data_IF_477876093029
#
_entry.id   IF_477876093029
#
_cell.length_a   1.000
_cell.length_b   1.000
_cell.length_c   1.000
_cell.angle_alpha   90.00
_cell.angle_beta   90.00
_cell.angle_gamma   90.00
#
_symmetry.space_group_name_H-M   'P 1'
#
loop_
_entity.id
_entity.type
_entity.pdbx_description
1 polymer ?
#
# COMPACT_ATOMS: atom_id res chain seq x y z
N UNK A 1 -53.41 -11.93 13.78
CA UNK A 1 -53.55 -12.20 12.24
C UNK A 1 -52.54 -10.94 12.05
N UNK A 2 -51.05 -10.77 11.85
CA UNK A 2 -49.86 -10.23 11.88
C UNK A 2 -49.75 -9.75 10.31
N UNK A 3 -49.63 -8.95 9.74
CA UNK A 3 -49.48 -8.85 8.06
C UNK A 3 -47.74 -9.24 7.80
N UNK A 4 -47.79 -10.11 6.42
CA UNK A 4 -46.28 -10.47 6.01
C UNK A 4 -45.98 -9.07 5.27
N UNK A 5 -44.70 -8.88 5.93
CA UNK A 5 -43.52 -8.17 4.95
C UNK A 5 -42.96 -8.81 3.96
N UNK A 6 -43.21 -7.85 2.74
CA UNK A 6 -42.84 -7.96 1.61
C UNK A 6 -40.95 -8.57 0.82
N UNK A 7 -40.30 -9.87 1.08
CA UNK A 7 -39.49 -9.32 0.91
C UNK A 7 -39.11 -8.81 -0.39
N UNK A 8 -38.44 -8.25 -1.05
CA UNK A 8 -37.76 -7.95 -2.36
C UNK A 8 -36.75 -8.77 -3.10
N UNK A 9 -37.08 -9.32 -3.58
CA UNK A 9 -35.42 -10.19 -4.50
C UNK A 9 -34.83 -9.14 -5.31
N UNK A 10 -34.01 -8.72 -5.03
CA UNK A 10 -33.24 -8.15 -5.83
C UNK A 10 -32.00 -9.31 -6.65
N UNK A 11 -32.41 -9.44 -7.79
CA UNK A 11 -31.82 -10.15 -8.68
C UNK A 11 -30.53 -9.66 -9.30
N UNK A 12 -29.59 -10.76 -8.97
CA UNK A 12 -28.31 -10.66 -9.97
C UNK A 12 -28.55 -10.74 -11.42
N UNK A 13 -28.17 -9.56 -11.87
CA UNK A 13 -28.00 -9.03 -13.40
C UNK A 13 -26.45 -8.62 -13.91
N UNK A 14 -25.56 -9.89 -13.47
CA UNK A 14 -24.11 -8.97 -13.77
C UNK A 14 -23.67 -10.67 -14.37
N UNK A 15 -24.12 -10.98 -15.84
CA UNK A 15 -23.85 -11.93 -16.65
C UNK A 15 -24.33 -12.15 -17.94
N UNK A 16 -24.45 -11.14 -18.67
CA UNK A 16 -25.08 -10.91 -20.19
C UNK A 16 -24.21 -9.80 -20.69
N UNK A 17 -22.76 -9.71 -20.97
CA UNK A 17 -22.57 -8.35 -21.94
C UNK A 17 -21.41 -9.35 -22.96
N UNK A 18 -21.56 -10.23 -22.96
CA UNK A 18 -20.53 -11.01 -23.69
C UNK A 18 -21.31 -11.80 -24.65
N UNK A 19 -21.79 -11.96 -25.53
CA UNK A 19 -22.63 -12.53 -26.95
C UNK A 19 -23.36 -11.49 -27.73
N UNK A 20 -23.19 -10.46 -28.21
CA UNK A 20 -24.19 -10.37 -28.89
C UNK A 20 -23.25 -9.15 -30.31
N UNK A 21 -22.64 -9.58 -31.22
CA UNK A 21 -21.52 -9.00 -31.86
C UNK A 21 -22.25 -9.59 -33.19
N UNK A 22 -23.14 -10.01 -33.84
CA UNK A 22 -23.07 -10.41 -35.68
C UNK A 22 -24.58 -10.25 -35.94
N UNK A 23 -25.23 -9.30 -37.20
CA UNK A 23 -26.41 -9.34 -37.04
C UNK A 23 -27.15 -7.91 -37.35
N UNK A 24 -27.16 -7.56 -38.36
CA UNK A 24 -27.64 -6.30 -38.95
C UNK A 24 -28.89 -6.01 -38.59
N UNK A 25 -29.25 -4.36 -38.80
CA UNK A 25 -30.88 -3.94 -39.09
C UNK A 25 -30.37 -2.39 -38.48
N UNK A 26 -30.54 -1.52 -40.05
CA UNK A 26 -30.08 0.01 -39.77
C UNK A 26 -31.42 0.58 -39.03
N UNK A 27 -31.12 1.49 -38.22
CA UNK A 27 -31.43 2.70 -38.32
C UNK A 27 -30.60 3.49 -37.63
N UNK A 28 -30.45 4.78 -38.91
CA UNK A 28 -29.68 6.00 -38.35
C UNK A 28 -30.26 6.80 -36.83
N UNK A 29 -29.23 6.59 -36.00
CA UNK A 29 -29.51 7.46 -34.84
C UNK A 29 -28.08 8.01 -34.90
N UNK A 30 -28.13 9.59 -35.02
CA UNK A 30 -26.96 10.27 -34.70
C UNK A 30 -26.49 10.51 -33.75
N UNK A 31 -25.45 9.15 -32.82
CA UNK A 31 -24.75 9.31 -32.23
C UNK A 31 -23.36 10.69 -32.26
N UNK A 32 -23.07 11.63 -31.68
CA UNK A 32 -22.42 12.97 -31.76
C UNK A 32 -21.25 11.86 -31.13
N UNK A 33 -20.05 11.65 -31.85
CA UNK A 33 -19.23 10.87 -31.61
C UNK A 33 -18.01 11.77 -30.78
N UNK A 34 -18.18 11.83 -29.68
CA UNK A 34 -17.02 12.32 -28.72
C UNK A 34 -15.93 12.01 -29.09
N UNK A 35 -14.93 12.51 -29.39
CA UNK A 35 -13.66 12.43 -29.94
C UNK A 35 -12.96 11.53 -28.80
N UNK A 36 -11.92 10.86 -29.68
CA UNK A 36 -11.26 10.35 -28.05
C UNK A 36 -9.90 10.97 -27.43
N UNK A 37 -10.58 11.03 -26.57
CA UNK A 37 -9.53 11.99 -25.05
C UNK A 37 -8.35 11.86 -25.68
N UNK A 38 -7.29 12.32 -26.00
CA UNK A 38 -5.54 12.14 -26.34
C UNK A 38 -5.53 11.99 -25.13
N UNK A 39 -5.13 10.22 -25.11
CA UNK A 39 -4.21 10.26 -23.79
C UNK A 39 -2.61 11.04 -24.01
N UNK A 40 -2.61 11.44 -23.60
CA UNK A 40 -0.79 12.44 -23.72
C UNK A 40 -0.32 11.59 -22.76
N UNK A 41 0.38 10.62 -24.27
CA UNK A 41 1.33 9.76 -23.12
C UNK A 41 2.51 10.64 -22.43
N UNK A 42 2.21 10.31 -21.08
CA UNK A 42 3.23 11.16 -20.24
C UNK A 42 4.36 11.02 -20.87
N UNK A 43 5.36 11.87 -21.46
CA UNK A 43 6.43 11.58 -21.92
C UNK A 43 7.52 11.24 -20.51
N UNK A 44 7.80 9.90 -20.66
CA UNK A 44 8.87 9.51 -19.13
C UNK A 44 9.91 11.11 -19.40
N UNK A 45 9.93 11.33 -17.93
CA UNK A 45 11.04 12.26 -17.67
C UNK A 45 12.39 11.89 -18.12
N UNK A 46 12.92 12.42 -19.37
CA UNK A 46 14.49 11.69 -19.69
C UNK A 46 15.00 11.86 -18.42
N UNK A 47 15.30 10.20 -17.98
CA UNK A 47 16.50 10.31 -17.30
C UNK A 47 17.70 10.97 -17.11
N UNK A 48 17.54 12.54 -16.56
CA UNK A 48 18.67 13.50 -16.83
C UNK A 48 19.87 12.47 -16.25
N UNK A 49 20.58 12.26 -17.04
CA UNK A 49 22.37 11.25 -17.05
C UNK A 49 22.84 12.40 -15.80
N UNK A 50 22.95 11.39 -14.94
CA UNK A 50 23.24 12.10 -13.34
C UNK A 50 24.64 11.53 -13.36
N UNK A 51 25.21 13.08 -13.39
CA UNK A 51 26.23 13.63 -13.96
C UNK A 51 27.23 12.82 -12.22
N UNK A 52 27.97 12.27 -12.26
CA UNK A 52 28.20 11.58 -11.10
C UNK A 52 28.20 10.09 -9.92
N UNK A 53 27.23 9.68 -10.68
CA UNK A 53 27.53 8.44 -9.80
C UNK A 53 28.69 7.98 -9.85
N UNK A 54 29.11 8.23 -8.04
CA UNK A 54 30.54 7.75 -7.70
C UNK A 54 30.41 6.01 -7.01
N UNK A 55 31.51 5.35 -7.24
CA UNK A 55 31.49 3.93 -6.72
C UNK A 55 31.39 4.31 -4.75
N UNK A 56 31.03 3.44 -4.02
CA UNK A 56 31.13 3.39 -2.53
C UNK A 56 30.01 2.11 -2.25
N UNK A 57 29.51 2.25 -1.32
CA UNK A 57 28.86 1.72 -0.79
C UNK A 57 27.43 1.32 -1.94
N UNK A 58 27.42 -0.31 -1.66
CA UNK A 58 26.45 -0.22 -2.31
C UNK A 58 26.14 -0.19 -4.37
N UNK A 59 27.49 0.73 -4.56
CA UNK A 59 27.96 1.27 -6.23
C UNK A 59 29.10 0.39 -6.35
N UNK A 60 29.32 -0.45 -7.02
CA UNK A 60 30.51 -0.92 -7.97
C UNK A 60 30.73 -0.75 -9.34
N UNK A 61 32.08 -0.58 -9.65
CA UNK A 61 32.09 -0.32 -11.19
C UNK A 61 31.94 -1.84 -11.92
N UNK A 62 31.80 -3.02 -10.86
CA UNK A 62 31.66 -4.26 -11.85
C UNK A 62 30.15 -4.38 -12.21
N UNK A 63 30.21 -5.34 -13.00
CA UNK A 63 28.22 -5.35 -14.11
C UNK A 63 27.49 -6.09 -12.63
N UNK A 64 26.47 -5.50 -12.92
CA UNK A 64 25.41 -6.29 -12.03
C UNK A 64 24.99 -7.76 -12.67
N UNK A 65 24.69 -8.84 -11.35
CA UNK A 65 24.46 -10.24 -11.37
C UNK A 65 23.07 -10.33 -12.62
N UNK A 66 23.49 -10.66 -13.39
CA UNK A 66 22.29 -11.43 -14.40
C UNK A 66 20.82 -11.62 -14.14
N UNK A 67 20.83 -12.43 -12.32
CA UNK A 67 19.73 -12.87 -12.03
C UNK A 67 20.01 -12.63 -10.13
N UNK A 68 19.01 -11.97 -9.72
CA UNK A 68 18.75 -12.12 -8.62
C UNK A 68 18.00 -12.91 -7.11
N UNK A 69 18.30 -14.03 -7.02
CA UNK A 69 16.99 -14.96 -6.25
C UNK A 69 16.71 -15.90 -7.52
N UNK A 70 16.74 -16.16 -8.99
CA UNK A 70 16.72 -16.74 -10.02
C UNK A 70 15.79 -15.85 -10.72
N UNK A 71 15.58 -14.46 -10.52
CA UNK A 71 15.11 -13.58 -11.33
C UNK A 71 15.44 -12.77 -11.94
N UNK A 72 15.46 -12.87 -13.55
CA UNK A 72 16.59 -11.63 -14.62
C UNK A 72 17.05 -10.51 -13.78
N UNK A 73 17.64 -9.90 -14.35
CA UNK A 73 17.87 -8.58 -14.05
C UNK A 73 17.67 -7.35 -14.94
N UNK A 74 17.84 -7.83 -16.24
CA UNK A 74 17.75 -7.12 -17.43
C UNK A 74 18.93 -6.14 -17.31
N UNK A 75 20.28 -6.40 -16.59
CA UNK A 75 21.46 -5.35 -16.37
C UNK A 75 22.18 -5.94 -17.80
N UNK A 76 22.58 -4.47 -18.22
CA UNK A 76 23.73 -4.40 -18.84
C UNK A 76 25.02 -4.66 -18.59
N UNK A 77 25.54 -5.89 -19.08
CA UNK A 77 27.11 -6.22 -18.39
C UNK A 77 28.51 -5.08 -19.04
N UNK A 78 28.20 -4.16 -19.72
CA UNK A 78 28.97 -3.09 -19.90
C UNK A 78 29.02 -2.49 -18.79
N UNK A 79 28.40 -2.05 -17.97
CA UNK A 79 27.97 -1.32 -16.81
C UNK A 79 27.94 -1.39 -15.64
N UNK A 80 28.23 -0.71 -14.47
CA UNK A 80 28.74 -0.60 -13.32
C UNK A 80 26.96 -1.37 -12.55
N UNK A 81 27.22 -1.12 -11.34
CA UNK A 81 26.39 -2.07 -10.74
C UNK A 81 25.79 -1.03 -8.99
N UNK A 82 24.13 -0.49 -9.22
CA UNK A 82 23.57 0.05 -7.90
C UNK A 82 22.88 -1.34 -7.38
N UNK A 83 23.39 -1.56 -6.03
CA UNK A 83 22.60 -2.48 -5.59
C UNK A 83 21.64 -1.53 -4.31
N UNK A 84 20.34 -1.90 -4.45
CA UNK A 84 19.14 -1.50 -3.52
C UNK A 84 19.04 -3.25 -2.72
N UNK A 85 18.63 -2.59 -1.21
CA UNK A 85 17.99 -3.04 -0.38
C UNK A 85 16.51 -3.49 -0.26
N UNK A 86 16.35 -4.43 -0.01
CA UNK A 86 14.73 -4.99 0.40
C UNK A 86 14.30 -5.49 1.80
N UNK A 87 13.74 -4.87 2.58
CA UNK A 87 13.30 -5.44 3.57
C UNK A 87 11.81 -5.68 3.92
N UNK A 88 11.38 -6.36 3.96
CA UNK A 88 9.91 -7.06 3.51
C UNK A 88 9.06 -8.11 4.21
N UNK A 89 8.18 -8.43 4.16
CA UNK A 89 7.24 -9.10 5.52
C UNK A 89 6.57 -10.47 4.72
N UNK A 90 7.12 -11.61 4.28
CA UNK A 90 6.68 -12.68 4.37
C UNK A 90 6.38 -14.16 4.19
N UNK A 91 5.96 -13.60 6.39
CA UNK A 91 5.59 -14.67 7.36
C UNK A 91 4.63 -14.00 8.29
N UNK A 92 4.38 -12.78 8.26
CA UNK A 92 3.61 -11.46 8.98
C UNK A 92 2.52 -11.00 8.49
N UNK A 93 1.59 -10.22 8.82
CA UNK A 93 0.44 -9.74 8.68
C UNK A 93 0.40 -9.26 7.09
N UNK A 94 1.56 -8.97 6.41
CA UNK A 94 1.33 -8.74 4.88
C UNK A 94 1.87 -9.77 4.10
N UNK A 95 2.21 -10.76 4.57
CA UNK A 95 2.90 -11.92 3.51
C UNK A 95 2.01 -12.34 2.55
N UNK A 96 0.49 -11.93 2.10
CA UNK A 96 -0.11 -12.31 1.12
C UNK A 96 0.17 -11.29 -0.03
N UNK A 97 0.31 -9.84 0.32
CA UNK A 97 0.78 -9.17 -0.72
C UNK A 97 2.26 -8.68 -0.95
N UNK A 98 3.45 -9.10 0.32
CA UNK A 98 4.54 -8.78 -0.06
C UNK A 98 5.20 -9.32 -1.11
N UNK A 99 4.86 -10.44 -1.74
CA UNK A 99 5.77 -11.12 -2.84
C UNK A 99 5.14 -10.41 -4.11
N UNK A 100 3.65 -9.88 -4.31
CA UNK A 100 3.39 -8.42 -5.06
C UNK A 100 4.40 -7.79 -5.11
N UNK A 101 4.54 -7.27 -3.87
CA UNK A 101 5.39 -5.52 -4.16
C UNK A 101 6.31 -5.98 -4.78
N UNK A 102 7.30 -7.25 -4.56
CA UNK A 102 8.90 -7.20 -4.62
C UNK A 102 8.87 -7.55 -6.01
N UNK A 103 8.21 -8.65 -6.11
CA UNK A 103 7.81 -8.74 -7.93
C UNK A 103 7.76 -7.49 -8.77
N UNK A 104 6.51 -6.42 -8.06
CA UNK A 104 6.45 -5.12 -9.19
C UNK A 104 8.01 -4.35 -8.68
N UNK A 105 8.10 -4.13 -7.80
CA UNK A 105 9.51 -3.51 -7.61
C UNK A 105 10.91 -4.35 -8.60
N UNK A 106 10.76 -5.34 -8.66
CA UNK A 106 11.64 -5.94 -9.69
C UNK A 106 12.03 -5.54 -11.30
N UNK A 107 10.52 -5.88 -11.29
CA UNK A 107 10.12 -5.55 -12.75
C UNK A 107 10.01 -3.81 -13.16
N UNK A 108 9.40 -3.00 -12.49
CA UNK A 108 10.04 -1.56 -12.66
C UNK A 108 11.83 -1.61 -12.94
N UNK A 109 12.99 -1.75 -11.96
CA UNK A 109 14.35 -1.79 -12.21
C UNK A 109 14.77 -2.47 -13.31
N UNK A 110 13.63 -3.85 -13.87
CA UNK A 110 14.33 -4.74 -14.65
C UNK A 110 14.06 -3.48 -15.95
N UNK A 111 12.67 -2.73 -16.01
CA UNK A 111 12.72 -1.83 -17.29
C UNK A 111 13.37 -0.76 -17.06
N UNK A 112 13.88 -0.01 -15.99
CA UNK A 112 14.61 0.82 -15.76
C UNK A 112 16.36 0.72 -16.72
N UNK A 113 16.16 -1.09 -16.45
CA UNK A 113 17.78 -1.43 -17.24
C UNK A 113 17.77 -1.57 -18.81
N UNK A 114 16.66 -2.15 -18.80
CA UNK A 114 16.01 -2.68 -19.81
C UNK A 114 16.34 -1.19 -21.44
N UNK A 115 15.84 -0.28 -20.50
CA UNK A 115 15.83 1.14 -21.08
C UNK A 115 17.10 2.42 -20.97
N UNK A 116 18.53 1.52 -20.46
CA UNK A 116 19.51 1.97 -20.75
C UNK A 116 19.82 2.57 -18.64
N UNK A 117 19.43 1.69 -17.98
CA UNK A 117 20.05 2.19 -16.52
C UNK A 117 20.04 3.68 -16.25
N UNK A 118 20.85 3.62 -15.14
CA UNK A 118 21.05 5.10 -14.57
C UNK A 118 22.48 5.78 -14.94
N UNK A 119 22.57 6.32 -15.80
CA UNK A 119 23.67 6.50 -16.56
C UNK A 119 24.66 5.66 -17.02
N UNK A 120 25.99 5.27 -16.03
CA UNK A 120 26.91 3.98 -16.83
C UNK A 120 26.24 3.07 -15.51
N UNK A 121 25.27 2.89 -15.01
CA UNK A 121 24.56 1.57 -14.12
C UNK A 121 23.50 0.98 -14.25
N UNK A 122 23.98 -0.10 -14.40
CA UNK A 122 22.38 -0.77 -13.88
C UNK A 122 22.00 -0.90 -12.53
N UNK A 123 20.96 -1.15 -12.34
CA UNK A 123 20.22 -1.15 -10.91
C UNK A 123 19.44 -2.47 -10.35
N UNK A 124 19.67 -3.08 -9.46
CA UNK A 124 19.57 -4.24 -8.89
C UNK A 124 19.17 -4.26 -7.56
N UNK A 125 17.59 -4.95 -7.03
CA UNK A 125 17.41 -5.43 -5.72
C UNK A 125 18.04 -6.16 -5.21
N UNK A 126 18.58 -6.42 -4.28
CA UNK A 126 19.05 -7.33 -3.98
C UNK A 126 17.75 -8.38 -3.06
N UNK A 127 18.17 -9.86 -2.97
CA UNK A 127 17.26 -10.61 -2.45
C UNK A 127 16.58 -9.88 -0.82
N UNK A 128 15.18 -10.36 -1.37
CA UNK A 128 14.42 -9.79 -0.20
C UNK A 128 14.24 -10.57 1.16
N UNK A 129 14.61 -9.37 2.61
CA UNK A 129 14.90 -10.54 3.73
C UNK A 129 13.24 -9.94 4.77
N UNK A 130 12.97 -11.53 4.97
CA UNK A 130 11.76 -11.62 6.00
C UNK A 130 11.93 -10.53 7.25
N UNK A 131 10.82 -9.98 7.45
CA UNK A 131 11.01 -9.13 8.39
C UNK A 131 10.38 -9.99 9.24
N UNK A 132 8.83 -10.53 8.98
CA UNK A 132 8.06 -10.92 10.03
C UNK A 132 7.22 -9.72 10.49
N UNK A 133 7.31 -8.43 9.80
CA UNK A 133 6.56 -7.53 10.27
C UNK A 133 6.93 -7.75 12.15
N UNK A 134 8.15 -6.95 12.04
CA UNK A 134 8.67 -7.26 14.00
C UNK A 134 9.91 -6.49 13.45
N UNK A 135 10.07 -5.25 14.02
CA UNK A 135 10.90 -4.28 14.81
C UNK A 135 12.41 -4.74 14.70
N UNK A 136 12.68 -5.63 15.13
CA UNK A 136 13.53 -6.07 15.46
C UNK A 136 14.39 -6.89 14.83
N UNK A 137 14.26 -8.07 14.11
CA UNK A 137 13.93 -8.94 12.89
C UNK A 137 14.12 -7.55 11.53
N UNK A 138 13.75 -6.45 11.78
CA UNK A 138 13.78 -5.61 10.56
C UNK A 138 15.19 -4.81 10.66
N UNK A 139 15.78 -4.32 12.04
CA UNK A 139 17.06 -4.04 12.52
C UNK A 139 18.14 -5.37 12.35
N UNK A 140 18.09 -6.14 12.26
CA UNK A 140 18.68 -7.80 11.65
C UNK A 140 18.55 -7.80 10.41
N UNK A 141 17.80 -6.97 9.68
CA UNK A 141 17.74 -7.58 8.39
C UNK A 141 18.38 -6.25 7.42
N UNK A 142 17.93 -5.20 8.04
CA UNK A 142 18.86 -3.43 7.67
C UNK A 142 20.36 -3.63 8.01
N UNK A 143 20.55 -4.28 9.06
CA UNK A 143 22.31 -4.28 9.75
C UNK A 143 23.02 -5.81 8.59
N UNK A 144 22.26 -6.92 7.92
CA UNK A 144 22.56 -7.71 7.37
C UNK A 144 22.57 -7.00 5.66
N UNK A 145 21.76 -5.99 5.25
CA UNK A 145 22.61 -5.32 3.87
C UNK A 145 23.29 -4.20 3.58
N UNK A 146 22.98 -3.11 5.16
CA UNK A 146 23.42 -1.93 4.99
C UNK A 146 25.17 -1.52 4.60
N UNK A 147 25.85 -2.49 4.38
CA UNK A 147 27.09 -2.39 4.03
C UNK A 147 27.12 -2.57 2.45
N UNK A 148 26.28 -3.32 1.75
CA UNK A 148 26.36 -3.83 0.66
C UNK A 148 25.19 -3.35 -0.58
N UNK A 149 24.61 -2.42 0.23
CA UNK A 149 23.34 -1.58 -0.74
C UNK A 149 23.20 0.23 -0.65
N UNK A 150 23.35 0.78 -1.66
CA UNK A 150 23.32 2.36 -2.09
C UNK A 150 21.51 2.74 -1.37
N UNK A 151 20.51 2.40 -1.14
CA UNK A 151 19.54 2.47 -0.24
C UNK A 151 18.49 1.47 -0.10
N UNK A 152 17.61 1.99 0.42
CA UNK A 152 16.43 0.92 0.98
C UNK A 152 15.34 0.78 -0.29
N UNK A 153 15.23 0.02 -1.42
CA UNK A 153 14.29 -0.09 -2.26
C UNK A 153 12.56 0.02 -1.72
N UNK A 154 12.75 -0.97 -0.35
CA UNK A 154 11.81 -1.11 0.25
C UNK A 154 12.00 -1.41 1.79
N UNK A 155 11.50 -0.83 2.58
CA UNK A 155 11.39 -0.59 4.27
C UNK A 155 9.84 -0.96 4.54
N UNK A 156 9.15 -2.28 4.65
CA UNK A 156 7.66 -2.39 4.84
C UNK A 156 7.73 -2.16 6.54
N UNK A 157 6.44 -1.17 6.69
CA UNK A 157 6.10 -1.09 7.57
C UNK A 157 6.38 0.09 8.63
N UNK A 158 5.43 1.11 9.15
CA UNK A 158 5.87 2.25 9.67
C UNK A 158 6.39 2.24 10.95
N UNK A 159 6.21 1.19 11.99
CA UNK A 159 6.87 1.09 13.14
C UNK A 159 8.26 0.49 13.09
N UNK A 160 8.69 -0.31 11.77
CA UNK A 160 9.64 -0.67 11.50
C UNK A 160 10.75 -0.35 10.81
N UNK A 161 10.03 1.13 10.20
CA UNK A 161 11.30 1.71 9.07
C UNK A 161 11.13 2.79 10.53
N UNK A 162 10.89 3.71 11.39
CA UNK A 162 10.88 4.18 12.71
C UNK A 162 12.10 3.40 13.48
N UNK A 163 12.25 2.24 13.63
CA UNK A 163 12.86 1.44 14.63
C UNK A 163 14.50 1.62 13.75
N UNK A 164 14.53 1.53 12.87
CA UNK A 164 15.51 1.75 11.85
C UNK A 164 16.67 2.77 11.58
N UNK A 165 15.36 3.76 12.18
CA UNK A 165 15.47 5.23 11.13
C UNK A 165 17.12 6.03 11.73
N UNK A 166 17.62 5.75 12.98
CA UNK A 166 18.41 5.88 13.87
C UNK A 166 20.18 5.93 13.17
N UNK A 167 19.65 4.25 12.71
CA UNK A 167 20.85 3.53 11.62
C UNK A 167 20.95 4.03 10.72
N UNK A 168 20.02 3.98 10.03
CA UNK A 168 20.03 4.74 8.34
C UNK A 168 20.20 6.20 8.78
N UNK A 169 20.54 7.42 9.77
CA UNK A 169 21.37 8.37 9.90
C UNK A 169 22.46 8.27 9.70
N UNK A 170 23.21 7.43 10.54
CA UNK A 170 24.28 7.00 10.80
C UNK A 170 25.01 6.29 9.69
N UNK A 171 24.38 5.80 8.77
CA UNK A 171 25.08 5.22 7.31
C UNK A 171 24.83 6.38 6.40
N UNK A 172 24.14 7.09 6.66
CA UNK A 172 23.29 8.36 5.12
C UNK A 172 22.86 7.39 4.32
N UNK A 173 21.69 6.57 5.20
CA UNK A 173 20.92 5.59 4.07
C UNK A 173 19.22 6.03 3.42
N UNK A 174 19.45 6.44 2.77
CA UNK A 174 17.88 6.94 2.09
C UNK A 174 16.93 5.21 1.98
N UNK A 175 15.70 5.33 2.10
CA UNK A 175 14.41 4.93 1.86
C UNK A 175 13.63 4.88 1.51
N UNK A 176 13.02 3.86 0.91
CA UNK A 176 11.85 4.07 0.15
C UNK A 176 10.60 2.87 1.08
N UNK A 177 9.95 3.97 2.34
CA UNK A 177 9.21 2.92 3.27
C UNK A 177 7.65 2.30 2.14
N UNK A 178 7.46 1.18 2.44
CA UNK A 178 6.15 1.30 2.02
C UNK A 178 5.21 1.33 3.95
N UNK A 179 5.20 2.65 4.00
CA UNK A 179 4.64 3.27 4.91
C UNK A 179 4.12 4.76 4.43
N UNK A 180 3.06 5.35 4.76
CA UNK A 180 2.30 6.54 4.39
C UNK A 180 2.43 7.29 6.00
N UNK A 181 3.39 7.10 6.47
CA UNK A 181 3.00 7.65 8.13
C UNK A 181 2.96 9.18 7.92
N UNK A 182 2.19 9.86 8.07
CA UNK A 182 2.29 11.24 8.20
C UNK A 182 3.58 12.14 8.85
N UNK A 183 3.97 11.56 9.50
CA UNK A 183 5.78 12.01 10.38
C UNK A 183 6.58 12.18 9.22
N UNK A 184 6.70 11.65 8.04
CA UNK A 184 7.55 11.46 6.79
C UNK A 184 7.61 13.02 5.97
N UNK A 185 6.18 13.80 6.31
CA UNK A 185 6.01 15.22 5.78
C UNK A 185 7.16 15.67 6.49
N UNK A 186 7.65 15.40 7.93
CA UNK A 186 8.56 16.58 9.11
C UNK A 186 10.13 15.73 8.88
N UNK A 187 10.66 16.94 8.55
CA UNK A 187 12.40 16.90 8.61
C UNK A 187 12.86 16.33 10.23
N UNK A 188 12.50 16.89 11.22
CA UNK A 188 12.35 16.07 12.47
C UNK A 188 12.00 14.46 12.73
N UNK A 189 11.59 14.26 11.82
CA UNK A 189 10.97 12.19 11.73
C UNK A 189 11.67 11.99 11.14
N UNK A 190 11.65 12.30 9.72
CA UNK A 190 12.22 11.75 8.38
C UNK A 190 13.64 11.63 8.34
N UNK A 191 14.11 12.88 8.80
CA UNK A 191 15.94 13.51 9.05
C UNK A 191 16.33 13.57 7.35
N UNK A 192 15.30 13.42 6.39
CA UNK A 192 15.40 13.71 5.47
C UNK A 192 15.99 12.21 4.27
N UNK A 193 15.86 10.97 5.07
CA UNK A 193 16.20 10.08 4.74
C UNK A 193 14.90 8.65 4.07
N UNK A 194 13.38 9.66 3.86
CA UNK A 194 12.53 8.87 3.17
C UNK A 194 12.22 9.12 2.01
N UNK A 195 12.03 8.57 1.39
CA UNK A 195 11.06 8.98 -0.20
C UNK A 195 9.93 8.66 0.01
N UNK A 196 9.21 9.43 0.52
CA UNK A 196 7.34 9.32 0.27
C UNK A 196 6.79 9.32 -0.83
N UNK A 197 6.01 8.33 -0.90
CA UNK A 197 5.48 8.03 -3.08
C UNK A 197 4.16 8.31 -3.09
N UNK A 198 3.50 8.33 -1.76
CA UNK A 198 1.91 8.06 -1.48
C UNK A 198 0.81 8.99 -0.46
N UNK A 199 -0.23 9.55 -0.71
CA UNK A 199 -1.16 10.63 0.64
C UNK A 199 -0.54 9.37 1.90
N UNK A 200 -0.51 10.70 2.69
CA UNK A 200 -0.49 10.64 4.29
C UNK A 200 -1.46 9.12 4.68
N UNK A 201 -1.56 8.50 5.86
CA UNK A 201 -2.53 7.67 6.08
C UNK A 201 -3.69 8.60 6.89
N UNK A 202 -3.34 9.67 7.64
CA UNK A 202 -4.42 10.99 8.18
C UNK A 202 -5.05 11.37 6.92
N UNK A 203 -4.35 11.54 6.00
CA UNK A 203 -5.28 12.28 4.75
C UNK A 203 -6.28 11.64 4.04
N UNK A 204 -5.88 9.81 4.10
CA UNK A 204 -6.14 8.77 3.47
C UNK A 204 -7.57 8.54 4.53
N UNK A 205 -7.66 8.59 5.89
CA UNK A 205 -8.49 8.48 6.46
C UNK A 205 -9.91 9.45 6.55
N UNK A 206 -8.88 10.67 6.22
CA UNK A 206 -10.12 11.91 6.44
C UNK A 206 -10.86 11.62 4.62
N UNK A 207 -10.08 11.20 3.79
CA UNK A 207 -10.62 11.15 2.29
C UNK A 207 -11.97 9.74 2.60
N UNK A 208 -11.63 8.93 3.23
CA UNK A 208 -12.09 7.71 3.17
C UNK A 208 -13.32 7.73 4.48
N UNK A 209 -13.71 8.51 4.88
CA UNK A 209 -14.79 9.19 5.57
C UNK A 209 -15.83 10.10 4.05
N UNK A 210 -14.93 11.16 3.79
CA UNK A 210 -15.85 12.24 3.24
C UNK A 210 -16.17 11.45 2.01
N UNK A 211 -15.48 9.93 1.16
CA UNK A 211 -16.27 9.14 0.34
C UNK A 211 -16.99 8.15 0.81
N UNK A 212 -17.08 7.56 1.84
CA UNK A 212 -18.15 7.02 2.78
C UNK A 212 -19.18 7.84 2.42
N UNK A 213 -19.06 8.92 3.36
CA UNK A 213 -20.60 9.91 3.50
C UNK A 213 -21.59 10.42 2.14
N UNK A 214 -20.18 10.45 1.08
CA UNK A 214 -20.84 11.16 -0.54
C UNK A 214 -21.42 9.63 -1.23
N UNK A 215 -21.04 8.18 -0.72
CA UNK A 215 -21.03 7.03 -1.97
C UNK A 215 -21.70 6.51 -1.28
N UNK A 216 -21.91 6.21 -0.43
CA UNK A 216 -22.39 4.99 0.26
C UNK A 216 -24.24 5.14 0.36
N UNK A 217 -25.03 4.01 0.08
CA UNK A 217 -26.19 4.46 0.41
C UNK A 217 -27.09 4.45 1.90
N UNK A 218 -26.32 5.10 2.77
CA UNK A 218 -26.57 4.88 4.25
C UNK A 218 -25.99 6.67 5.04
N UNK A 219 -27.20 6.94 5.74
CA UNK A 219 -26.64 8.28 6.51
C UNK A 219 -26.03 8.04 7.76
N UNK A 220 -24.52 7.85 7.65
CA UNK A 220 -23.17 7.61 8.22
C UNK A 220 -23.57 8.52 9.55
N UNK A 221 -23.83 8.56 10.71
CA UNK A 221 -24.20 9.17 12.18
C UNK A 221 -22.99 8.79 12.94
N UNK A 222 -22.66 7.80 12.82
CA UNK A 222 -22.14 6.67 14.05
C UNK A 222 -21.14 5.83 13.30
N UNK A 223 -19.77 6.14 13.54
CA UNK A 223 -18.17 4.79 12.73
C UNK A 223 -17.98 4.05 14.20
N UNK A 224 -17.69 3.31 13.90
CA UNK A 224 -16.32 2.41 14.61
C UNK A 224 -14.95 2.18 13.96
N UNK A 225 -13.71 2.33 14.73
CA UNK A 225 -12.55 2.51 14.12
C UNK A 225 -11.76 1.23 14.70
N UNK A 226 -10.99 0.75 13.80
CA UNK A 226 -9.99 -0.37 14.00
C UNK A 226 -8.82 -0.52 13.76
N UNK A 227 -7.78 -1.00 13.86
CA UNK A 227 -6.52 -1.11 13.27
C UNK A 227 -5.44 -1.54 14.12
N UNK A 228 -4.34 -1.75 13.74
CA UNK A 228 -3.13 -2.21 14.12
C UNK A 228 -2.67 -1.10 15.16
N UNK A 229 -1.67 -1.51 15.79
CA UNK A 229 -0.90 -0.49 17.22
C UNK A 229 -0.14 0.12 16.50
N UNK A 230 0.26 1.37 17.08
CA UNK A 230 1.44 2.44 16.81
C UNK A 230 1.21 3.08 15.41
N UNK A 231 1.93 3.88 14.85
CA UNK A 231 1.59 5.19 13.92
C UNK A 231 0.98 4.71 12.90
N UNK A 232 0.96 3.71 11.98
CA UNK A 232 -0.02 3.29 11.42
C UNK A 232 -1.48 3.48 11.52
N UNK A 233 -1.80 2.95 12.42
CA UNK A 233 -3.15 2.33 12.57
C UNK A 233 -3.78 4.05 13.54
N UNK A 234 -2.97 4.55 14.37
CA UNK A 234 -2.69 5.42 14.72
C UNK A 234 -2.98 6.63 13.86
N UNK A 235 -2.43 7.03 12.90
CA UNK A 235 -2.62 7.80 12.10
C UNK A 235 -3.62 7.90 11.15
N UNK A 236 -4.16 6.76 10.73
CA UNK A 236 -5.18 6.50 9.79
C UNK A 236 -6.59 6.79 11.06
N UNK A 237 -6.47 6.41 12.54
CA UNK A 237 -7.67 6.76 13.21
C UNK A 237 -7.54 8.69 13.09
N UNK A 238 -6.36 9.53 13.39
CA UNK A 238 -6.60 10.64 13.90
C UNK A 238 -7.32 11.07 12.68
N UNK A 239 -6.92 10.94 11.02
CA UNK A 239 -7.62 11.30 10.65
C UNK A 239 -8.93 11.76 10.34
N UNK A 240 -9.17 10.16 10.48
CA UNK A 240 -10.68 9.95 10.35
C UNK A 240 -11.60 10.78 11.66
N UNK A 241 -11.29 10.93 12.72
CA UNK A 241 -11.36 11.53 14.30
C UNK A 241 -11.89 12.71 13.66
N UNK A 242 -10.59 13.35 12.87
CA UNK A 242 -10.71 14.78 12.57
C UNK A 242 -11.66 15.15 11.31
N UNK A 243 -11.68 14.25 10.57
CA UNK A 243 -12.83 14.42 9.42
C UNK A 243 -14.60 14.05 10.32
N UNK A 244 -14.52 13.13 11.19
CA UNK A 244 -15.56 12.80 11.76
C UNK A 244 -16.19 14.06 12.81
N UNK A 245 -15.21 14.86 13.28
CA UNK A 245 -15.71 16.34 14.27
C UNK A 245 -15.87 16.87 13.31
N UNK A 246 -15.31 17.09 12.17
CA UNK A 246 -15.66 18.42 10.81
C UNK A 246 -17.39 18.32 10.54
N UNK A 247 -17.79 16.51 9.92
CA UNK A 247 -18.83 16.70 9.82
C UNK A 247 -19.63 16.06 10.60
N UNK A 248 -19.51 16.72 11.99
CA UNK A 248 -20.69 16.14 12.71
C UNK A 248 -21.42 14.17 13.35
N UNK A 249 -19.74 13.76 12.91
CA UNK A 249 -19.73 12.44 13.16
C UNK A 249 -19.47 11.66 14.00
N UNK A 250 -20.47 10.80 14.83
CA UNK A 250 -19.77 10.30 16.19
C UNK A 250 -18.81 9.25 16.07
N UNK A 251 -17.48 8.61 16.14
CA UNK A 251 -17.24 7.89 17.09
C UNK A 251 -17.32 7.32 17.97
N UNK A 252 -18.18 6.14 17.65
CA UNK A 252 -18.78 5.26 18.99
C UNK A 252 -17.61 4.07 19.77
N UNK A 253 -16.68 3.92 18.82
CA UNK A 253 -15.70 3.45 19.41
C UNK A 253 -14.53 3.67 18.64
N UNK A 254 -13.49 2.83 19.22
CA UNK A 254 -12.24 2.86 18.80
C UNK A 254 -11.28 1.57 19.49
N UNK A 255 -10.65 0.71 18.54
CA UNK A 255 -10.20 -0.60 18.57
C UNK A 255 -8.80 -0.37 18.01
N UNK A 256 -7.59 0.50 19.25
CA UNK A 256 -6.27 0.24 18.54
C UNK A 256 -5.31 -0.40 19.48
N UNK A 257 -5.24 -1.97 19.83
CA UNK A 257 -4.70 -2.74 20.65
C UNK A 257 -3.19 -2.40 20.80
N UNK A 258 -2.67 -2.29 21.94
CA UNK A 258 -1.18 -1.87 22.31
C UNK A 258 -0.34 -2.78 21.54
N UNK A 259 -0.18 -3.65 21.11
CA UNK A 259 0.81 -4.46 20.67
C UNK A 259 -0.09 -4.92 18.76
N UNK A 260 1.44 -5.24 18.70
CA UNK A 260 0.96 -5.61 16.95
C UNK A 260 0.09 -6.46 16.67
N UNK A 261 -0.90 -7.11 17.71
CA UNK A 261 -1.38 -8.22 17.70
C UNK A 261 -3.03 -7.88 17.76
N UNK A 262 -3.76 -8.17 16.46
CA UNK A 262 -4.97 -7.75 16.46
C UNK A 262 -6.03 -8.80 16.42
N UNK A 263 -6.78 -8.57 17.59
CA UNK A 263 -7.74 -9.89 17.98
C UNK A 263 -8.79 -9.39 16.90
N UNK A 264 -8.89 -10.39 16.16
CA UNK A 264 -10.59 -10.43 15.24
C UNK A 264 -11.19 -11.06 15.93
N UNK A 265 -11.72 -11.72 17.04
CA UNK A 265 -12.95 -11.80 17.65
C UNK A 265 -13.24 -10.88 18.41
N UNK A 266 -12.19 -9.86 18.91
CA UNK A 266 -12.56 -8.48 19.98
C UNK A 266 -13.18 -7.38 18.98
N UNK A 267 -12.25 -7.05 17.72
CA UNK A 267 -12.95 -7.29 16.54
C UNK A 267 -14.34 -6.78 16.42
N UNK A 268 -14.85 -7.95 16.05
CA UNK A 268 -16.10 -8.31 15.57
C UNK A 268 -17.23 -8.40 16.62
N UNK A 269 -16.45 -8.83 17.99
CA UNK A 269 -17.12 -8.54 19.20
C UNK A 269 -17.96 -7.33 19.42
N UNK A 270 -16.76 -6.24 19.21
CA UNK A 270 -17.41 -4.46 19.19
C UNK A 270 -18.45 -4.55 18.04
N UNK A 271 -18.31 -4.82 16.76
CA UNK A 271 -19.09 -5.24 15.56
C UNK A 271 -20.73 -5.23 15.82
N UNK A 272 -20.67 -6.16 16.82
CA UNK A 272 -21.90 -6.78 17.07
C UNK A 272 -22.72 -6.43 18.13
N UNK A 273 -21.59 -6.23 19.34
CA UNK A 273 -22.30 -5.20 20.83
C UNK A 273 -22.63 -4.06 20.62
N UNK A 274 -21.61 -3.19 19.31
CA UNK A 274 -21.69 -1.79 19.46
C UNK A 274 -21.72 -1.67 17.86
N UNK A 275 -23.25 -1.95 17.49
CA UNK A 275 -22.78 -1.54 16.01
C UNK A 275 -23.33 -0.33 15.71
N UNK A 276 -22.51 0.03 14.34
CA UNK A 276 -22.20 1.60 14.04
C UNK A 276 -22.93 1.62 12.54
N UNK A 277 -22.74 2.80 11.82
CA UNK A 277 -23.38 3.28 10.26
C UNK A 277 -22.19 2.71 9.48
N UNK A 278 -21.11 2.85 10.03
CA UNK A 278 -19.83 2.52 9.32
C UNK A 278 -18.78 1.97 9.81
N UNK A 279 -17.77 1.34 9.58
CA UNK A 279 -16.41 0.79 10.03
C UNK A 279 -15.47 1.08 9.26
N UNK A 280 -14.16 1.61 9.89
CA UNK A 280 -12.86 1.96 9.45
C UNK A 280 -11.84 1.13 9.83
N UNK A 281 -11.48 -0.19 8.83
CA UNK A 281 -9.95 -0.12 9.08
C UNK A 281 -8.97 -0.19 8.98
N UNK A 282 -7.87 0.12 9.83
CA UNK A 282 -6.39 0.14 9.25
C UNK A 282 -5.38 -1.24 9.61
N UNK A 283 -5.86 -2.24 8.89
CA UNK A 283 -5.45 -3.19 9.15
C UNK A 283 -4.59 -4.22 7.91
N UNK A 284 -3.78 -5.22 8.05
CA UNK A 284 -3.33 -5.78 6.98
C UNK A 284 -4.42 -6.97 6.37
N UNK A 285 -4.62 -6.98 5.15
CA UNK A 285 -5.31 -7.99 4.20
C UNK A 285 -5.56 -8.91 4.60
N UNK A 286 -4.82 -9.76 5.82
CA UNK A 286 -5.49 -10.76 6.15
C UNK A 286 -6.16 -10.94 7.21
N UNK A 287 -6.35 -9.97 8.14
CA UNK A 287 -6.71 -9.56 9.19
C UNK A 287 -8.26 -8.74 8.75
N UNK A 288 -8.08 -7.96 7.49
CA UNK A 288 -9.47 -7.31 6.93
C UNK A 288 -10.63 -8.55 6.81
N UNK A 289 -9.66 -9.83 5.77
CA UNK A 289 -10.69 -10.80 5.51
C UNK A 289 -11.58 -11.93 6.48
N UNK A 290 -10.91 -12.03 7.15
CA UNK A 290 -11.18 -12.19 8.75
C UNK A 290 -12.00 -11.65 9.18
N UNK A 291 -11.87 -10.25 9.67
CA UNK A 291 -13.02 -9.31 10.30
C UNK A 291 -14.15 -9.46 8.70
N UNK A 292 -14.03 -9.11 8.12
CA UNK A 292 -15.11 -9.25 6.92
C UNK A 292 -15.68 -10.32 7.02
N UNK A 293 -14.92 -11.76 7.13
CA UNK A 293 -15.74 -12.81 7.25
C UNK A 293 -16.77 -13.28 8.14
N UNK A 294 -15.88 -12.99 9.67
CA UNK A 294 -16.70 -13.09 10.67
C UNK A 294 -17.79 -11.98 11.07
N UNK A 295 -17.55 -10.71 10.38
CA UNK A 295 -18.79 -9.77 10.63
C UNK A 295 -19.95 -10.48 10.11
N UNK A 296 -19.50 -11.06 8.71
CA UNK A 296 -20.59 -11.85 7.69
C UNK A 296 -21.53 -13.08 8.71
N UNK A 297 -20.73 -13.83 9.04
CA UNK A 297 -20.74 -15.17 10.19
C UNK A 297 -22.06 -14.48 10.71
N UNK A 298 -21.90 -13.46 11.46
CA UNK A 298 -22.79 -12.88 13.02
C UNK A 298 -23.63 -12.17 11.99
N UNK A 299 -24.13 -12.06 10.55
CA UNK A 299 -25.30 -11.31 10.50
C UNK A 299 -25.31 -10.28 9.67
N UNK A 300 -24.06 -9.95 9.80
CA UNK A 300 -23.34 -8.43 9.46
C UNK A 300 -23.17 -8.14 8.15
N UNK A 301 -23.80 -7.30 7.32
CA UNK A 301 -23.44 -7.08 6.08
C UNK A 301 -22.89 -5.74 5.57
N UNK A 302 -21.24 -5.98 5.84
CA UNK A 302 -20.44 -4.85 5.65
C UNK A 302 -20.25 -4.44 4.15
N UNK A 303 -20.88 -2.61 3.36
CA UNK A 303 -21.06 -2.68 1.94
C UNK A 303 -19.20 -2.61 1.84
N UNK A 304 -18.87 -3.19 0.96
CA UNK A 304 -17.86 -2.96 0.50
C UNK A 304 -17.28 -2.13 -0.58
#
# INVERSE_FOLDING_TARGET
MKPLRKQGIIIFSILALVLAACGGGTTEETVEEAAPEVVETLDSPAVTTAAGVKTGVGVTSDPCPAEVGGVPTMADDSKGCIYLGMLNDYTGPYAAVAPALETAQRGFWMWVNSTGGIGDYSVVIREGVDTAYNPQKHLEAYNAQREEVAALAMSLGTPQTLFILDEMDKDNMVGAPMSWYSGWSYKSVDRGLVVEFGSAYCADGMNALDWAMASLPVDIKTIGIMGFAGDYGTDWANGIKYAAEKAGVTVAWEYLPPTLEFDVAQAVGLMVTQPVDAYFPAVGPTQMAQVAGGAFQQGLTPIA
#
